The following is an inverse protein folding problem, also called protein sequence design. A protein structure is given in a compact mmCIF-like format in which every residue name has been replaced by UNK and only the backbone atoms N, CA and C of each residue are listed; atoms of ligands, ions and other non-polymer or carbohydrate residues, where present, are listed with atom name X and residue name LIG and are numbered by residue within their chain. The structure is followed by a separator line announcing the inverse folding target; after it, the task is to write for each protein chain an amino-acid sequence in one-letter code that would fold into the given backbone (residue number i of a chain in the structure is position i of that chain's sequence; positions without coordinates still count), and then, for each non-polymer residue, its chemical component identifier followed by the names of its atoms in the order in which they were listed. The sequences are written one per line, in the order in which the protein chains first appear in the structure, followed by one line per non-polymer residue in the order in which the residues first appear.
data_IF_145321106110
#
_entry.id   IF_145321106110
#
_cell.length_a   1.000
_cell.length_b   1.000
_cell.length_c   1.000
_cell.angle_alpha   90.00
_cell.angle_beta   90.00
_cell.angle_gamma   90.00
#
_symmetry.space_group_name_H-M   'P 1'
#
loop_
_entity.id
_entity.type
_entity.pdbx_description
1 polymer ?
#
# COMPACT_ATOMS: atom_id res chain seq x y z
N UNK A 1 -16.82 -15.32 5.09
CA UNK A 1 -17.31 -15.58 3.86
C UNK A 1 -17.57 -14.95 2.98
N UNK A 2 -17.93 -13.49 3.54
CA UNK A 2 -17.68 -12.16 2.37
C UNK A 2 -16.44 -11.69 1.75
N UNK A 3 -15.27 -11.40 2.40
CA UNK A 3 -14.19 -11.22 1.97
C UNK A 3 -13.41 -12.49 1.00
N UNK A 4 -13.78 -13.37 1.75
CA UNK A 4 -13.23 -14.62 0.35
C UNK A 4 -14.05 -14.94 -1.18
N UNK A 5 -15.65 -14.21 -1.17
CA UNK A 5 -16.31 -14.09 -2.13
C UNK A 5 -15.37 -13.09 -3.17
N UNK A 6 -15.32 -11.75 -2.76
CA UNK A 6 -14.74 -10.73 -3.07
C UNK A 6 -13.41 -10.94 -3.25
N UNK A 7 -12.54 -11.63 -2.80
CA UNK A 7 -11.10 -12.11 -3.42
C UNK A 7 -11.33 -12.74 -4.56
N UNK A 8 -12.05 -14.03 -4.42
CA UNK A 8 -12.45 -14.94 -5.62
C UNK A 8 -12.83 -13.81 -6.86
N UNK A 9 -14.15 -12.90 -6.35
CA UNK A 9 -13.75 -12.58 -7.99
C UNK A 9 -12.85 -11.53 -8.68
N UNK A 10 -11.95 -11.06 -7.47
CA UNK A 10 -11.14 -10.28 -7.80
C UNK A 10 -9.64 -11.31 -8.86
N UNK A 11 -10.19 -12.26 -8.07
CA UNK A 11 -9.01 -13.22 -9.48
C UNK A 11 -9.40 -13.86 -10.42
N UNK A 12 -10.99 -14.16 -10.09
CA UNK A 12 -11.56 -13.77 -11.81
C UNK A 12 -11.32 -13.00 -12.83
N UNK A 13 -11.66 -11.97 -11.81
CA UNK A 13 -11.68 -10.33 -12.84
C UNK A 13 -9.92 -10.23 -13.38
N UNK A 14 -9.28 -10.44 -12.68
CA UNK A 14 -7.64 -10.24 -13.12
C UNK A 14 -7.29 -11.24 -14.04
N UNK A 15 -7.26 -12.48 -14.08
CA UNK A 15 -7.39 -13.52 -14.79
C UNK A 15 -7.83 -13.22 -16.44
N UNK A 16 -8.93 -12.34 -16.89
CA UNK A 16 -9.13 -11.50 -17.50
C UNK A 16 -8.79 -10.81 -18.19
N UNK A 17 -8.67 -10.03 -17.01
CA UNK A 17 -7.31 -8.64 -17.30
C UNK A 17 -6.09 -9.21 -17.90
N UNK A 18 -5.70 -10.72 -17.87
CA UNK A 18 -4.28 -11.41 -18.23
C UNK A 18 -5.00 -11.70 -19.37
N UNK A 19 -6.03 -12.26 -19.52
CA UNK A 19 -6.65 -13.15 -20.71
C UNK A 19 -6.07 -12.03 -21.79
N UNK A 20 -6.70 -10.53 -21.63
CA UNK A 20 -6.28 -9.54 -22.32
C UNK A 20 -4.90 -9.05 -22.84
N UNK A 21 -4.03 -9.58 -21.97
CA UNK A 21 -2.79 -8.96 -22.10
C UNK A 21 -1.95 -9.99 -23.18
N UNK A 22 -2.47 -11.66 -23.26
CA UNK A 22 -2.19 -12.52 -23.55
C UNK A 22 -2.75 -12.60 -25.05
N UNK A 23 -4.08 -12.51 -25.56
CA UNK A 23 -4.40 -12.45 -26.49
C UNK A 23 -3.62 -11.69 -27.95
N UNK A 24 -2.81 -10.73 -27.59
CA UNK A 24 -1.99 -9.94 -28.58
C UNK A 24 -0.72 -9.71 -28.13
N UNK A 25 0.08 -10.67 -28.22
CA UNK A 25 1.39 -10.65 -27.69
C UNK A 25 2.37 -9.59 -28.55
N UNK A 26 2.91 -9.00 -28.22
CA UNK A 26 4.09 -7.75 -28.58
C UNK A 26 5.43 -7.79 -27.72
N UNK A 27 5.92 -7.23 -28.71
CA UNK A 27 7.50 -7.01 -27.73
C UNK A 27 7.05 -5.69 -27.17
N UNK A 28 6.41 -4.94 -27.13
CA UNK A 28 5.92 -3.69 -26.34
C UNK A 28 5.40 -4.49 -24.93
N UNK A 29 5.06 -5.73 -24.64
CA UNK A 29 4.56 -5.88 -23.38
C UNK A 29 5.67 -6.22 -22.49
N UNK A 30 6.81 -6.01 -22.73
CA UNK A 30 8.04 -6.19 -21.40
C UNK A 30 8.12 -4.42 -21.31
N UNK A 31 7.99 -3.26 -22.06
CA UNK A 31 8.07 -1.97 -21.19
C UNK A 31 6.89 -1.64 -20.74
N UNK A 32 5.66 -1.95 -21.37
CA UNK A 32 4.48 -1.84 -20.94
C UNK A 32 4.56 -2.63 -19.33
N UNK A 33 4.59 -3.93 -19.00
CA UNK A 33 5.26 -4.26 -17.93
C UNK A 33 5.67 -3.34 -16.49
N UNK A 34 6.89 -2.70 -17.12
CA UNK A 34 8.03 -2.08 -16.76
C UNK A 34 7.30 -0.96 -16.00
N UNK A 35 6.40 -0.36 -17.11
CA UNK A 35 5.89 1.55 -16.69
C UNK A 35 4.33 1.10 -16.12
N UNK A 36 4.28 -0.04 -16.19
CA UNK A 36 2.89 -0.15 -15.22
C UNK A 36 3.21 -0.39 -13.63
N UNK A 37 4.46 -1.11 -13.37
CA UNK A 37 5.06 -1.15 -12.11
C UNK A 37 5.86 -0.40 -11.63
N UNK A 38 6.18 0.85 -12.52
CA UNK A 38 6.58 1.98 -11.86
C UNK A 38 5.37 2.83 -11.63
N UNK A 39 4.58 3.05 -12.28
CA UNK A 39 2.86 3.62 -12.10
C UNK A 39 2.39 3.27 -10.08
N UNK A 40 2.82 1.74 -10.60
CA UNK A 40 2.11 1.34 -8.82
C UNK A 40 3.46 1.99 -8.10
N UNK A 41 4.55 1.53 -8.08
CA UNK A 41 5.03 2.35 -7.14
C UNK A 41 5.30 3.50 -6.81
N UNK A 42 4.77 4.71 -7.85
CA UNK A 42 4.55 5.92 -7.76
C UNK A 42 3.25 6.17 -6.89
N UNK A 43 2.02 5.20 -7.24
CA UNK A 43 0.92 5.20 -6.68
C UNK A 43 1.28 4.85 -4.68
N UNK A 44 1.58 3.80 -4.63
CA UNK A 44 1.84 3.36 -3.37
C UNK A 44 3.13 4.57 -2.49
N UNK A 45 3.78 5.27 -3.12
CA UNK A 45 4.40 6.53 -2.59
C UNK A 45 3.69 7.44 -2.71
N UNK A 46 2.52 7.67 -3.21
CA UNK A 46 1.74 8.68 -3.03
C UNK A 46 0.89 8.66 -2.15
N UNK A 47 -0.07 7.41 -1.93
CA UNK A 47 -0.84 7.01 -0.50
C UNK A 47 0.12 6.68 0.28
N UNK A 48 0.97 6.67 0.57
CA UNK A 48 2.87 6.33 1.67
C UNK A 48 2.58 8.14 2.08
N UNK A 49 2.89 8.90 1.46
CA UNK A 49 3.36 10.28 1.83
C UNK A 49 1.97 10.71 1.95
N UNK A 50 0.78 10.08 1.76
CA UNK A 50 -0.65 11.09 1.98
C UNK A 50 -1.27 10.65 3.56
N UNK A 51 -0.65 8.90 4.11
CA UNK A 51 -1.10 8.40 5.05
C UNK A 51 -0.67 8.92 6.59
N UNK A 52 1.36 9.25 5.74
CA UNK A 52 2.02 9.51 7.04
C UNK A 52 1.58 10.77 7.54
N UNK A 53 1.09 12.08 6.72
CA UNK A 53 1.13 13.10 6.78
C UNK A 53 -0.59 13.80 7.29
N UNK A 54 -1.64 12.47 6.84
CA UNK A 54 -3.08 12.73 7.44
C UNK A 54 -2.97 12.65 8.85
N UNK A 55 -3.84 13.84 9.18
CA UNK A 55 -3.88 13.78 10.83
C UNK A 55 -4.94 12.73 11.07
N UNK A 56 -4.64 12.16 12.49
CA UNK A 56 -5.36 11.68 13.28
C UNK A 56 -6.50 12.60 13.88
N UNK A 57 -8.13 11.81 14.52
CA UNK A 57 -8.90 12.63 14.71
C UNK A 57 -8.54 12.99 15.96
N UNK A 58 -8.50 14.39 16.96
CA UNK A 58 -8.26 14.72 18.14
C UNK A 58 -9.40 14.35 18.40
N UNK A 59 -8.75 13.93 20.53
CA UNK A 59 -10.20 13.48 21.30
C UNK A 59 -10.41 12.65 21.04
N UNK A 60 -10.15 11.53 20.17
CA UNK A 60 -10.66 10.08 20.40
C UNK A 60 -9.74 8.98 20.81
N UNK A 61 -8.10 9.50 21.62
CA UNK A 61 -8.04 8.91 22.92
C UNK A 61 -6.94 7.79 21.69
N UNK A 62 -6.61 8.01 20.58
CA UNK A 62 -5.49 7.81 19.51
C UNK A 62 -3.96 7.89 19.67
N UNK A 63 -3.76 9.27 20.39
CA UNK A 63 -2.38 9.88 21.22
C UNK A 63 -2.28 8.52 22.26
N UNK A 64 -3.21 8.70 23.48
CA UNK A 64 -2.78 7.72 24.35
C UNK A 64 -2.53 5.92 24.16
N UNK A 65 -3.19 5.47 22.85
CA UNK A 65 -2.48 4.62 22.57
C UNK A 65 -1.58 4.42 21.48
N UNK A 66 -1.23 5.29 20.72
CA UNK A 66 0.14 5.20 20.50
C UNK A 66 1.01 5.52 21.24
N UNK A 67 1.54 6.29 22.00
CA UNK A 67 2.23 6.46 23.09
C UNK A 67 2.57 5.34 24.32
N UNK A 68 1.19 4.66 24.33
CA UNK A 68 0.90 3.42 25.36
C UNK A 68 2.29 2.71 25.89
N UNK A 69 2.84 3.13 27.18
CA UNK A 69 4.15 3.10 27.63
C UNK A 69 3.76 1.15 28.30
N UNK A 70 3.12 1.10 28.76
CA UNK A 70 2.33 -0.55 29.27
C UNK A 70 2.40 -1.71 28.52
N UNK A 71 2.10 -3.18 28.63
CA UNK A 71 1.95 -4.21 27.66
C UNK A 71 0.52 -4.17 27.09
N UNK A 72 0.67 -3.96 25.83
CA UNK A 72 -0.11 -4.38 25.16
C UNK A 72 -0.94 -5.52 25.27
N UNK A 73 -0.72 -6.45 25.81
CA UNK A 73 -0.81 -7.79 25.90
C UNK A 73 -2.14 -7.31 27.93
N UNK A 74 -1.83 -6.25 28.17
CA UNK A 74 -3.08 -6.59 29.22
C UNK A 74 -4.23 -5.85 29.16
N UNK A 75 -5.22 -6.02 30.24
CA UNK A 75 -6.47 -6.21 30.01
C UNK A 75 -6.84 -4.19 29.89
N UNK A 76 -5.70 -3.50 30.43
CA UNK A 76 -6.16 -2.06 30.41
C UNK A 76 -5.87 -1.38 28.97
N UNK A 77 -5.09 -2.21 28.33
CA UNK A 77 -4.55 -1.54 26.98
C UNK A 77 -5.56 -1.88 25.88
N UNK A 78 -5.99 -3.64 26.09
CA UNK A 78 -7.07 -3.80 25.31
C UNK A 78 -8.46 -3.59 25.32
N UNK A 79 -8.66 -3.00 26.66
CA UNK A 79 -10.41 -1.85 27.17
C UNK A 79 -9.73 -0.73 26.25
N UNK A 80 -8.39 -0.07 26.40
CA UNK A 80 -8.24 1.55 25.98
C UNK A 80 -8.15 1.41 24.58
N UNK A 81 -8.42 0.20 23.89
CA UNK A 81 -7.97 -0.16 22.42
C UNK A 81 -9.45 -0.35 21.53
N UNK A 82 -10.30 -0.90 22.20
CA UNK A 82 -11.46 -1.28 22.14
C UNK A 82 -12.22 -0.24 22.12
N UNK A 83 -12.50 0.85 22.88
CA UNK A 83 -12.97 2.14 23.19
C UNK A 83 -12.57 3.00 22.49
N UNK A 84 -11.32 3.48 21.85
CA UNK A 84 -11.00 3.79 20.97
C UNK A 84 -11.02 3.72 19.75
N UNK A 85 -10.79 2.36 19.21
CA UNK A 85 -11.55 1.86 17.84
C UNK A 85 -13.02 1.98 17.08
N UNK A 86 -13.94 1.82 18.83
CA UNK A 86 -14.80 2.39 18.73
C UNK A 86 -15.67 3.23 17.85
N UNK A 87 -14.82 4.59 18.35
CA UNK A 87 -15.14 6.14 18.06
C UNK A 87 -14.71 6.54 16.95
N UNK A 88 -14.04 5.96 16.03
CA UNK A 88 -13.15 5.99 14.34
C UNK A 88 -14.05 5.58 13.41
N UNK A 89 -13.72 5.56 12.38
CA UNK A 89 -14.22 4.91 11.23
C UNK A 89 -13.08 4.38 10.41
N UNK A 90 -13.22 3.70 9.24
CA UNK A 90 -12.46 2.37 8.66
C UNK A 90 -11.39 3.22 8.26
N UNK A 91 -11.48 4.13 7.26
CA UNK A 91 -10.47 5.28 6.75
C UNK A 91 -9.45 5.85 8.11
N UNK A 92 -9.66 6.42 9.48
CA UNK A 92 -9.36 7.14 10.07
C UNK A 92 -8.32 5.54 11.11
N UNK A 93 -8.79 4.58 11.16
CA UNK A 93 -8.11 3.56 11.18
C UNK A 93 -7.28 2.96 10.42
N UNK A 94 -7.54 3.07 9.20
CA UNK A 94 -6.40 2.89 8.52
C UNK A 94 -5.04 3.87 8.72
N UNK A 95 -5.55 5.27 8.49
CA UNK A 95 -4.61 6.12 9.27
C UNK A 95 -3.99 6.15 9.88
N UNK A 96 -4.15 5.77 11.29
CA UNK A 96 -3.67 5.47 12.84
C UNK A 96 -2.83 4.05 12.42
N UNK A 97 -3.38 2.96 11.79
CA UNK A 97 -2.45 1.82 12.12
C UNK A 97 -1.54 2.06 11.07
N UNK A 98 -1.47 2.63 10.14
CA UNK A 98 -0.50 3.03 9.31
C UNK A 98 0.68 3.86 9.86
N UNK A 99 0.19 4.84 10.87
CA UNK A 99 1.40 6.00 11.78
C UNK A 99 1.62 4.92 12.67
N UNK A 100 1.11 4.05 13.06
CA UNK A 100 1.97 2.89 14.46
C UNK A 100 2.29 2.19 13.88
N UNK A 101 2.73 2.59 12.69
CA UNK A 101 3.81 1.42 12.11
C UNK A 101 5.50 2.17 12.38
N UNK A 102 5.63 3.15 12.31
CA UNK A 102 6.63 3.78 12.42
C UNK A 102 7.66 3.42 13.40
N UNK A 103 6.75 3.25 14.94
CA UNK A 103 7.66 2.86 15.94
C UNK A 103 7.18 1.73 16.45
N UNK A 104 6.95 0.72 15.60
CA UNK A 104 6.64 -0.51 15.67
C UNK A 104 6.79 -1.45 14.49
N UNK A 105 7.49 -1.34 13.65
CA UNK A 105 7.50 -2.03 12.28
C UNK A 105 6.87 -3.10 12.12
N UNK A 106 7.51 -4.10 12.87
CA UNK A 106 6.97 -5.41 13.13
C UNK A 106 5.86 -6.02 13.11
N UNK A 107 4.55 -4.82 13.97
CA UNK A 107 3.31 -4.90 14.13
C UNK A 107 2.59 -5.02 12.58
N UNK A 108 3.38 -4.33 11.75
CA UNK A 108 2.40 -4.22 9.93
C UNK A 108 3.37 -5.85 9.27
N UNK A 109 4.69 -6.40 9.89
CA UNK A 109 5.36 -7.35 9.29
C UNK A 109 4.66 -8.75 9.90
N UNK A 110 3.93 -8.75 10.86
CA UNK A 110 3.12 -10.00 11.96
C UNK A 110 1.85 -9.82 10.82
N UNK A 111 1.06 -9.46 9.95
CA UNK A 111 0.21 -9.52 9.30
C UNK A 111 0.00 -9.71 7.77
N UNK A 112 -0.97 -10.91 8.49
CA UNK A 112 -0.88 -11.70 6.77
C UNK A 112 -1.65 -11.34 5.48
N UNK A 113 -1.51 -11.57 4.46
CA UNK A 113 -1.48 -11.22 3.38
C UNK A 113 -2.67 -10.38 3.17
N UNK A 114 -4.03 -11.43 3.17
CA UNK A 114 -5.37 -11.10 3.22
C UNK A 114 -5.58 -10.06 4.05
N UNK A 115 -5.49 -9.68 5.45
CA UNK A 115 -5.57 -8.39 6.11
C UNK A 115 -4.97 -7.17 5.68
N UNK A 116 -3.75 -7.71 5.01
CA UNK A 116 -2.82 -6.00 4.31
C UNK A 116 -3.42 -6.13 2.92
N UNK A 117 -4.19 -7.12 2.05
CA UNK A 117 -4.49 -6.47 0.45
C UNK A 117 -6.23 -6.35 0.65
N UNK A 118 -6.99 -6.68 1.75
CA UNK A 118 -8.35 -6.64 2.17
C UNK A 118 -8.89 -5.40 1.35
N UNK A 119 -7.87 -4.37 2.36
CA UNK A 119 -8.84 -2.84 2.09
C UNK A 119 -8.75 -2.15 0.44
N UNK A 120 -7.19 -2.70 -0.58
CA UNK A 120 -6.81 -1.95 -1.61
C UNK A 120 -7.70 -2.81 -2.47
N UNK A 121 -8.10 -4.17 -2.30
CA UNK A 121 -8.74 -5.11 -3.16
C UNK A 121 -9.94 -4.54 -2.96
N UNK A 122 -10.81 -4.66 -1.97
CA UNK A 122 -12.13 -4.16 -1.78
C UNK A 122 -12.67 -2.44 -2.34
N UNK A 123 -11.67 -1.28 -2.21
CA UNK A 123 -11.73 -0.08 -2.26
C UNK A 123 -10.98 0.49 -4.07
N UNK A 124 -9.98 -0.52 -4.35
CA UNK A 124 -9.31 -0.18 -5.53
C UNK A 124 -9.01 -1.12 -7.08
N UNK A 125 -8.62 -2.02 -6.29
CA UNK A 125 -8.32 -3.60 -7.37
C UNK A 125 -9.34 -4.15 -7.65
N UNK A 126 -10.57 -4.81 -6.76
CA UNK A 126 -11.71 -5.31 -7.67
C UNK A 126 -12.39 -4.43 -8.43
N UNK A 127 -12.91 -2.92 -8.33
CA UNK A 127 -13.32 -2.13 -9.10
C UNK A 127 -12.74 -1.82 -10.49
N UNK A 128 -11.70 -1.34 -10.43
CA UNK A 128 -10.58 -0.79 -10.83
C UNK A 128 -9.81 -2.26 -12.20
N UNK A 129 -10.09 -3.02 -11.59
CA UNK A 129 -10.12 -4.15 -12.79
C UNK A 129 -11.55 -5.23 -13.48
N UNK A 130 -12.32 -4.65 -13.09
CA UNK A 130 -13.96 -4.54 -13.40
C UNK A 130 -13.70 -3.81 -14.54
N UNK A 131 -13.69 -2.49 -14.65
CA UNK A 131 -13.58 -1.71 -15.03
C UNK A 131 -12.90 -1.56 -16.27
N UNK A 132 -11.72 -2.05 -16.01
CA UNK A 132 -10.77 -2.17 -17.43
C UNK A 132 -11.78 -3.53 -18.39
N UNK A 133 -11.95 -4.69 -17.34
CA UNK A 133 -12.70 -5.46 -18.45
C UNK A 133 -13.48 -4.94 -19.12
N UNK A 134 -14.74 -4.33 -18.55
CA UNK A 134 -15.53 -3.44 -19.31
C UNK A 134 -14.86 -2.78 -20.57
N UNK A 135 -14.21 -2.14 -20.50
CA UNK A 135 -13.47 -1.21 -21.47
C UNK A 135 -12.87 -1.92 -22.16
N UNK A 136 -12.28 -2.97 -22.31
CA UNK A 136 -11.56 -3.88 -23.05
C UNK A 136 -13.07 -4.79 -23.65
N UNK A 137 -14.14 -5.18 -23.64
CA UNK A 137 -15.42 -5.67 -23.99
C UNK A 137 -15.75 -5.18 -25.12
N UNK A 138 -15.66 -3.40 -24.72
CA UNK A 138 -16.16 -2.07 -25.36
C UNK A 138 -15.22 -1.63 -26.36
N UNK A 139 -14.26 -2.65 -26.66
CA UNK A 139 -13.06 -1.94 -28.13
C UNK A 139 -11.75 -2.51 -27.58
N UNK A 140 -11.05 -2.67 -28.78
CA UNK A 140 -9.84 -3.39 -28.86
C UNK A 140 -8.89 -2.81 -28.58
N UNK A 141 -8.56 -2.88 -27.50
CA UNK A 141 -7.21 -2.28 -26.74
C UNK A 141 -5.66 -3.19 -26.64
N UNK A 142 -4.97 -2.83 -27.46
CA UNK A 142 -3.53 -3.82 -27.40
C UNK A 142 -3.46 -4.80 -26.69
N UNK A 143 -2.73 -6.00 -26.87
CA UNK A 143 -2.59 -6.46 -25.63
C UNK A 143 -1.52 -5.98 -24.35
N UNK A 144 -0.26 -5.05 -25.36
CA UNK A 144 0.66 -4.38 -24.17
C UNK A 144 0.15 -3.80 -23.23
N UNK A 145 -1.30 -2.64 -23.74
CA UNK A 145 -1.80 -1.80 -22.58
C UNK A 145 -2.57 -2.63 -21.46
N UNK A 146 -3.19 -3.63 -21.61
CA UNK A 146 -3.59 -4.99 -20.69
C UNK A 146 -2.09 -5.50 -19.95
N UNK A 147 -1.13 -6.25 -20.30
CA UNK A 147 -0.28 -5.75 -19.58
C UNK A 147 0.29 -4.93 -18.75
N UNK A 148 0.53 -3.53 -19.39
CA UNK A 148 0.92 -2.66 -18.66
C UNK A 148 -0.02 -2.75 -17.43
N UNK A 149 -1.21 -2.47 -17.85
CA UNK A 149 -2.56 -2.14 -16.39
C UNK A 149 -2.56 -3.17 -16.05
N UNK A 150 -2.18 -4.64 -16.12
CA UNK A 150 -2.45 -5.93 -15.01
C UNK A 150 -1.16 -5.55 -14.02
N UNK A 151 0.06 -5.19 -14.52
CA UNK A 151 1.37 -4.88 -13.79
C UNK A 151 1.01 -3.87 -12.77
N UNK A 152 0.44 -2.42 -12.99
CA UNK A 152 -0.13 -1.72 -12.29
C UNK A 152 -0.99 -2.14 -11.38
N UNK A 153 -2.24 -2.76 -11.60
CA UNK A 153 -2.82 -3.32 -10.79
C UNK A 153 -2.41 -3.77 -9.93
N UNK A 154 -1.73 -5.23 -9.76
CA UNK A 154 -1.27 -6.13 -8.95
C UNK A 154 -0.27 -5.29 -8.52
N UNK A 155 0.76 -4.33 -8.49
CA UNK A 155 1.81 -3.48 -7.72
C UNK A 155 0.85 -2.94 -7.07
N UNK A 156 0.03 -2.03 -7.18
CA UNK A 156 -1.11 -1.03 -6.22
C UNK A 156 -2.02 -2.02 -5.45
N UNK A 157 -2.13 -3.31 -6.13
CA UNK A 157 -3.34 -3.63 -5.21
C UNK A 157 -3.00 -4.58 -3.74
N UNK A 158 -1.01 -5.04 -4.14
CA UNK A 158 -0.26 -5.52 -3.42
C UNK A 158 0.22 -4.82 -2.49
N UNK A 159 0.71 -3.72 -2.66
CA UNK A 159 1.36 -2.50 -2.12
C UNK A 159 1.79 -2.94 -0.85
N UNK A 160 0.78 -2.70 -0.48
CA UNK A 160 0.59 -2.76 1.44
C UNK A 160 1.54 -4.16 2.29
N UNK A 161 0.84 -5.28 0.91
CA UNK A 161 1.52 -6.71 1.44
C UNK A 161 2.79 -6.47 1.52
N UNK A 162 3.72 -6.29 -0.19
CA UNK A 162 4.94 -5.69 0.14
C UNK A 162 5.40 -4.90 0.97
N UNK A 163 4.97 -3.75 1.58
CA UNK A 163 5.69 -3.22 2.46
C UNK A 163 5.48 -3.70 4.05
N UNK A 164 4.94 -4.54 3.83
CA UNK A 164 4.84 -5.50 5.00
C UNK A 164 5.87 -6.78 5.44
N UNK A 165 5.63 -6.89 3.38
CA UNK A 165 7.34 -8.02 3.82
C UNK A 165 9.01 -7.47 4.56
N UNK A 166 8.84 -6.09 3.78
CA UNK A 166 10.17 -5.42 4.46
C UNK A 166 9.97 -5.22 6.36
N UNK A 167 8.80 -5.26 6.89
CA UNK A 167 9.21 -5.54 8.73
C UNK A 167 8.83 -6.69 9.07
N UNK A 168 9.34 -7.97 8.05
CA UNK A 168 9.50 -9.48 8.58
C UNK A 168 10.93 -9.92 7.72
N UNK A 169 11.09 -10.92 8.96
CA UNK A 169 12.50 -11.62 8.81
C UNK A 169 12.07 -12.85 7.79
N UNK A 170 10.73 -13.34 7.99
CA UNK A 170 10.86 -15.05 7.03
C UNK A 170 9.97 -14.13 5.81
N UNK A 171 9.90 -14.06 4.55
CA UNK A 171 10.01 -14.12 3.54
C UNK A 171 9.48 -15.15 2.72
N UNK A 172 7.75 -15.23 1.78
CA UNK A 172 8.29 -16.41 1.18
C UNK A 172 9.06 -16.09 -0.45
N UNK A 173 9.96 -17.01 -1.10
CA UNK A 173 11.12 -17.11 -1.80
C UNK A 173 10.70 -16.57 -3.28
N UNK A 174 9.48 -16.01 -3.37
CA UNK A 174 9.21 -14.99 -4.41
C UNK A 174 9.15 -13.92 -4.07
N UNK A 175 8.63 -13.27 -2.98
CA UNK A 175 9.74 -11.82 -2.56
C UNK A 175 11.00 -11.80 -2.48
N UNK A 176 11.57 -12.82 -2.06
CA UNK A 176 13.29 -12.90 -2.53
C UNK A 176 13.76 -12.60 -3.90
N UNK A 177 12.74 -13.48 -4.72
CA UNK A 177 13.62 -13.27 -5.97
C UNK A 177 13.05 -12.03 -6.35
N UNK A 178 12.08 -11.61 -6.20
CA UNK A 178 11.63 -10.12 -6.91
C UNK A 178 12.93 -8.87 -6.37
N UNK A 179 12.94 -8.89 -4.75
CA UNK A 179 14.12 -8.33 -4.50
C UNK A 179 14.83 -8.33 -5.32
N UNK A 180 15.97 -9.58 -5.86
CA UNK A 180 16.99 -9.63 -6.56
C UNK A 180 17.29 -9.12 -7.49
N UNK A 181 16.09 -9.07 -8.43
CA UNK A 181 15.84 -8.87 -9.69
C UNK A 181 15.41 -7.65 -9.30
N UNK A 182 15.15 -6.67 -8.12
CA UNK A 182 15.32 -5.27 -7.73
C UNK A 182 13.29 -4.55 -8.49
N UNK A 183 12.58 -5.32 -8.94
CA UNK A 183 11.64 -5.20 -8.33
C UNK A 183 10.68 -5.35 -7.28
N UNK A 184 11.45 -5.32 -6.34
CA UNK A 184 11.02 -5.36 -4.86
C UNK A 184 12.19 -4.63 -3.97
N UNK A 185 11.83 -3.74 -3.25
CA UNK A 185 12.80 -3.05 -2.36
C UNK A 185 13.36 -3.79 -1.42
N UNK A 186 14.63 -3.35 -0.54
CA UNK A 186 14.98 -4.15 0.90
C UNK A 186 14.05 -3.42 1.81
N UNK A 187 14.89 -4.15 3.02
CA UNK A 187 14.52 -3.49 4.34
C UNK A 187 15.03 -2.25 4.74
N UNK A 188 16.50 -2.52 4.43
CA UNK A 188 17.48 -1.55 4.21
C UNK A 188 17.38 0.07 3.39
N UNK A 189 17.07 -0.48 2.44
CA UNK A 189 16.33 0.35 1.17
C UNK A 189 15.03 1.33 2.59
N UNK A 190 13.68 0.76 3.04
CA UNK A 190 12.95 1.30 3.42
C UNK A 190 13.11 1.67 4.12
N UNK A 191 14.06 1.45 5.37
CA UNK A 191 14.84 2.34 6.43
C UNK A 191 15.17 3.46 6.42
N UNK A 192 15.65 4.24 5.30
CA UNK A 192 15.46 5.32 5.12
C UNK A 192 14.91 6.51 5.32
N UNK A 193 13.63 5.51 4.60
CA UNK A 193 12.06 6.56 5.16
C UNK A 193 11.81 6.79 6.21
N UNK A 194 11.76 5.29 7.25
CA UNK A 194 11.83 5.53 8.63
C UNK A 194 13.19 6.27 9.41
N UNK A 195 13.81 6.43 9.32
CA UNK A 195 15.22 7.54 9.77
C UNK A 195 14.54 8.82 9.43
N UNK A 196 13.54 9.17 8.68
CA UNK A 196 13.15 10.94 8.22
C UNK A 196 11.83 11.07 8.44
N UNK A 197 11.19 10.29 7.75
CA UNK A 197 9.50 10.13 7.41
C UNK A 197 9.82 11.34 6.72
N UNK A 198 10.49 11.52 5.91
CA UNK A 198 10.07 12.85 4.85
C UNK A 198 10.82 12.54 3.23
N UNK A 199 11.05 11.41 3.25
CA UNK A 199 11.84 10.84 1.78
C UNK A 199 11.42 9.60 1.70
N UNK A 200 11.57 9.00 0.38
CA UNK A 200 11.39 7.39 -0.11
C UNK A 200 9.79 6.79 0.52
N UNK A 201 9.40 7.55 0.06
CA UNK A 201 7.55 7.01 0.40
C UNK A 201 7.77 6.08 -0.44
N UNK A 202 8.24 5.13 -1.97
CA UNK A 202 7.59 4.65 -2.79
C UNK A 202 7.82 3.10 -1.67
N UNK A 203 6.68 1.99 -1.75
CA UNK A 203 6.91 1.02 -0.70
C UNK A 203 7.14 -0.80 -1.59
N UNK A 204 6.98 -0.59 -2.78
CA UNK A 204 7.77 -1.85 -4.25
C UNK A 204 8.57 -1.83 -4.17
N UNK A 205 9.44 -0.91 -4.86
CA UNK A 205 10.77 -1.21 -5.51
C UNK A 205 11.49 0.05 -5.42
N UNK A 206 10.71 1.47 -5.46
CA UNK A 206 11.53 2.22 -5.06
C UNK A 206 11.86 3.41 -6.19
N UNK A 207 11.61 2.91 -7.48
CA UNK A 207 12.22 3.06 -8.69
C UNK A 207 11.11 4.70 -9.07
N UNK A 208 9.74 5.04 -8.12
CA UNK A 208 9.49 6.50 -8.19
C UNK A 208 9.80 7.41 -7.18
N UNK A 209 11.09 6.77 -6.34
CA UNK A 209 11.46 7.93 -4.96
C UNK A 209 11.97 8.98 -5.42
N UNK A 210 12.81 9.26 -6.22
CA UNK A 210 12.88 10.17 -6.62
C UNK A 210 12.33 11.54 -7.08
N UNK A 211 11.17 10.76 -8.25
CA UNK A 211 10.04 12.08 -8.01
C UNK A 211 8.83 12.15 -7.04
N UNK A 212 9.04 11.50 -6.47
CA UNK A 212 8.08 11.49 -4.74
C UNK A 212 8.94 12.77 -4.34
N UNK A 213 9.95 12.65 -3.77
CA UNK A 213 10.42 13.64 -3.08
C UNK A 213 10.78 14.89 -3.69
N UNK A 214 10.91 14.91 -4.67
CA UNK A 214 10.51 16.23 -5.48
C UNK A 214 8.76 16.93 -5.31
N UNK A 215 8.28 15.98 -5.29
CA UNK A 215 6.77 16.47 -5.43
C UNK A 215 6.50 16.91 -3.71
N UNK A 216 6.92 15.95 -2.73
CA UNK A 216 6.94 16.30 -1.37
C UNK A 216 7.78 16.88 -1.13
N UNK A 217 9.10 17.60 -1.51
CA UNK A 217 9.04 18.90 -1.04
C UNK A 217 9.13 20.17 -1.57
N UNK A 218 7.89 20.06 -3.04
CA UNK A 218 7.56 21.17 -3.27
C UNK A 218 6.09 21.30 -2.54
N UNK A 219 5.55 20.62 -2.41
CA UNK A 219 4.49 20.51 -1.68
C UNK A 219 4.77 21.13 -0.14
N UNK A 220 5.89 20.71 0.46
CA UNK A 220 5.57 20.76 1.70
C UNK A 220 6.51 22.59 1.82
N UNK A 221 6.99 22.76 0.51
CA UNK A 221 7.50 24.33 0.45
C UNK A 221 6.17 25.39 0.58
N UNK A 222 4.97 24.71 -0.10
CA UNK A 222 3.66 25.30 0.06
C UNK A 222 2.95 25.47 1.51
N UNK A 223 3.47 24.46 2.25
CA UNK A 223 2.89 24.52 3.58
C UNK A 223 1.91 22.87 3.87
N UNK A 224 1.91 22.24 2.91
CA UNK A 224 1.60 20.89 2.80
C UNK A 224 2.10 19.69 4.10
N UNK A 225 1.81 19.01 4.23
CA UNK A 225 2.47 17.98 4.76
C UNK A 225 3.23 18.34 6.27
N UNK A 226 2.27 18.98 7.40
CA UNK A 226 2.93 19.49 8.55
C UNK A 226 3.61 18.35 9.67
N UNK A 227 4.55 18.53 10.01
CA UNK A 227 4.76 17.01 11.17
C UNK A 227 4.27 17.24 11.97
N UNK A 228 2.84 18.13 12.73
CA UNK A 228 2.26 17.42 13.50
C UNK A 228 0.97 16.34 13.22
N UNK A 229 1.26 16.34 11.52
CA UNK A 229 0.20 15.21 11.34
C UNK A 229 0.99 13.66 11.20
N UNK A 230 2.30 13.81 11.34
CA UNK A 230 2.70 12.17 11.87
C UNK A 230 2.84 11.69 12.70
N UNK A 231 1.81 12.01 13.76
CA UNK A 231 1.80 11.30 15.54
C UNK A 231 0.33 11.90 15.85
N UNK A 232 -0.65 11.18 16.53
CA UNK A 232 -1.53 11.61 17.02
C UNK A 232 -1.67 12.76 17.68
N UNK A 233 -2.46 13.71 18.25
CA UNK A 233 -2.40 14.46 18.78
C UNK A 233 -3.56 14.54 19.81
N UNK A 234 -3.82 14.65 20.53
CA UNK A 234 -4.03 14.89 21.58
C UNK A 234 -5.67 15.95 21.22
#
# INVERSE_FOLDING_TARGET
MKLRLILLFFILSAALNLFWAARDPSWLTIPALLAGWYVADMLSGLVHMFMDYHPCPRGKGLDRLYFYEGSRGSEEYQLLFQQTMAGINPFQRLVYDFKNHHPRPNALGRRNMWRQIGSTVVAGGLPVSVLFNLICWSGELPGWVAAGFFSMLMGGTFAQYFHGTLHREDNPRIILAMRRMGLLMTPEAHQLHHDTLRQDFSTNCGWSNWLMNLVFGAARAKGAFPESGLEPTA
#
